data_IF_876571999700
#
_entry.id   IF_876571999700
#
_cell.length_a   1.000
_cell.length_b   1.000
_cell.length_c   1.000
_cell.angle_alpha   90.00
_cell.angle_beta   90.00
_cell.angle_gamma   90.00
#
_symmetry.space_group_name_H-M   'P 1'
#
loop_
_entity.id
_entity.type
_entity.pdbx_description
1 polymer ?
#
# COMPACT_ATOMS: atom_id res chain seq x y z
N UNK A 1 0.70 2.98 32.27
CA UNK A 1 -1.01 3.17 32.23
C UNK A 1 -1.34 2.41 30.81
N UNK A 2 -2.14 1.47 30.56
CA UNK A 2 -2.61 1.54 29.19
C UNK A 2 -3.62 1.57 28.36
N UNK A 3 -4.16 2.13 27.08
CA UNK A 3 -5.23 1.97 26.91
C UNK A 3 -6.32 1.75 26.10
N UNK A 4 -7.60 1.81 26.65
CA UNK A 4 -8.38 1.12 26.07
C UNK A 4 -9.11 1.48 24.91
N UNK A 5 -8.58 1.09 23.61
CA UNK A 5 -9.56 0.93 22.43
C UNK A 5 -10.71 0.21 21.56
N UNK A 6 -11.89 1.10 21.23
CA UNK A 6 -12.70 0.25 20.46
C UNK A 6 -13.08 0.97 19.26
N UNK A 7 -13.55 -0.03 18.39
CA UNK A 7 -13.92 0.57 17.09
C UNK A 7 -15.95 0.72 16.94
N UNK A 8 -16.25 1.82 16.82
CA UNK A 8 -17.48 2.08 16.68
C UNK A 8 -17.94 1.50 15.65
N UNK A 9 -19.08 1.03 15.68
CA UNK A 9 -20.14 0.44 14.09
C UNK A 9 -20.95 1.42 14.17
N UNK A 10 -20.81 2.46 13.32
CA UNK A 10 -22.18 3.09 12.59
C UNK A 10 -22.88 2.74 12.28
N UNK A 11 -23.27 1.36 11.39
CA UNK A 11 -24.52 1.03 10.73
C UNK A 11 -25.11 0.20 12.11
N UNK A 12 -24.36 -0.42 13.09
CA UNK A 12 -24.96 -1.27 14.05
C UNK A 12 -25.29 -0.25 15.04
N UNK A 13 -24.99 0.83 15.46
CA UNK A 13 -24.68 1.94 16.23
C UNK A 13 -24.11 1.62 17.65
N UNK A 14 -23.08 0.58 17.67
CA UNK A 14 -22.39 0.28 19.22
C UNK A 14 -20.94 0.25 19.05
N UNK A 15 -19.95 0.10 20.17
CA UNK A 15 -18.83 0.26 20.16
C UNK A 15 -18.66 -1.71 20.47
N UNK A 16 -17.70 -1.92 19.29
CA UNK A 16 -17.30 -3.63 19.81
C UNK A 16 -16.37 -3.68 20.86
N UNK A 17 -16.38 -5.09 21.33
CA UNK A 17 -15.38 -5.23 22.30
C UNK A 17 -14.00 -4.27 22.86
N UNK A 18 -13.81 -3.57 23.38
CA UNK A 18 -12.47 -2.88 23.56
C UNK A 18 -11.05 -3.75 23.63
N UNK A 19 -10.34 -3.50 23.15
CA UNK A 19 -8.87 -3.75 23.37
C UNK A 19 -7.92 -3.13 24.15
N UNK A 20 -7.48 -3.56 24.94
CA UNK A 20 -5.88 -2.77 25.61
C UNK A 20 -4.64 -3.21 24.98
N UNK A 21 -4.09 -1.76 24.97
CA UNK A 21 -2.76 -1.67 24.10
C UNK A 21 -1.70 -0.55 24.95
N UNK A 22 -0.82 -0.64 24.95
CA UNK A 22 0.05 0.18 25.14
C UNK A 22 0.17 1.28 24.69
N UNK A 23 0.41 1.51 23.57
CA UNK A 23 0.14 3.15 22.87
C UNK A 23 -1.01 2.83 22.11
N UNK A 24 -1.40 4.24 21.25
CA UNK A 24 -2.46 4.35 20.59
C UNK A 24 -1.78 3.93 18.94
N UNK A 25 -0.04 3.87 18.75
CA UNK A 25 0.08 3.37 17.32
C UNK A 25 -0.50 1.95 17.06
N UNK A 26 0.01 1.48 18.16
CA UNK A 26 -0.09 -0.08 18.35
C UNK A 26 -2.04 -0.54 18.05
N UNK A 27 -2.71 0.11 18.42
CA UNK A 27 -4.28 0.11 18.23
C UNK A 27 -4.51 0.70 16.57
N UNK A 28 -3.67 1.71 16.04
CA UNK A 28 -3.64 2.00 14.59
C UNK A 28 -3.12 0.89 13.86
N UNK A 29 -1.95 0.10 13.89
CA UNK A 29 -1.29 -1.15 13.24
C UNK A 29 -2.85 -1.97 13.41
N UNK A 30 -3.27 -2.24 14.17
CA UNK A 30 -4.59 -3.58 14.54
C UNK A 30 -5.47 -3.02 13.25
N UNK A 31 -6.00 -1.79 13.45
CA UNK A 31 -6.86 -0.99 12.73
C UNK A 31 -6.52 -1.54 11.56
N UNK A 32 -5.67 -0.91 10.88
CA UNK A 32 -4.96 -0.81 9.46
C UNK A 32 -4.73 -2.32 9.06
N UNK A 33 -4.46 -3.30 9.83
CA UNK A 33 -4.91 -4.50 9.32
C UNK A 33 -6.28 -5.19 9.28
N UNK A 34 -6.70 -4.66 9.86
CA UNK A 34 -8.79 -5.37 9.84
C UNK A 34 -8.48 -4.78 8.21
N UNK A 35 -8.87 -3.43 7.77
CA UNK A 35 -8.80 -2.98 6.64
C UNK A 35 -8.05 -3.66 5.66
N UNK A 36 -6.80 -3.82 5.81
CA UNK A 36 -5.61 -4.81 4.43
C UNK A 36 -6.11 -6.37 4.71
N UNK A 37 -7.33 -6.76 5.47
CA UNK A 37 -7.53 -8.47 5.63
C UNK A 37 -8.56 -7.93 4.31
N UNK A 38 -8.66 -8.78 3.27
CA UNK A 38 -9.34 -9.63 2.07
C UNK A 38 -10.71 -10.37 2.94
N UNK A 39 -11.60 -9.76 2.49
CA UNK A 39 -13.29 -10.54 2.78
C UNK A 39 -13.56 -9.82 4.29
N UNK A 40 -12.67 -8.91 5.18
CA UNK A 40 -13.29 -8.15 6.35
C UNK A 40 -14.60 -7.27 6.00
N UNK A 41 -15.45 -6.85 7.57
CA UNK A 41 -16.24 -6.38 7.46
C UNK A 41 -15.67 -4.80 7.21
N UNK A 42 -14.78 -4.75 7.86
CA UNK A 42 -14.02 -3.34 7.63
C UNK A 42 -13.30 -3.04 6.21
N UNK A 43 -12.93 -3.92 5.25
CA UNK A 43 -11.96 -3.77 3.76
C UNK A 43 -13.79 -3.13 2.85
N UNK A 44 -14.81 -4.27 3.34
CA UNK A 44 -15.84 -3.90 3.03
C UNK A 44 -16.51 -2.92 3.25
N UNK A 45 -16.98 -2.27 4.00
CA UNK A 45 -17.61 -1.09 4.18
C UNK A 45 -16.87 -0.01 5.40
N UNK A 46 -15.70 0.64 4.97
CA UNK A 46 -14.94 1.09 5.44
C UNK A 46 -15.41 2.89 6.41
N UNK A 47 -16.10 3.02 5.50
CA UNK A 47 -17.27 4.41 5.86
C UNK A 47 -17.89 3.96 7.40
N UNK A 48 -18.49 2.55 7.86
CA UNK A 48 -19.11 2.43 8.82
C UNK A 48 -18.15 2.28 10.06
N UNK A 49 -16.98 2.06 9.92
CA UNK A 49 -15.84 2.08 11.53
C UNK A 49 -14.95 2.96 11.63
N UNK A 50 -15.17 3.44 12.82
CA UNK A 50 -14.01 4.39 13.75
C UNK A 50 -13.41 3.96 15.03
N UNK A 51 -12.37 4.32 14.86
CA UNK A 51 -11.81 4.20 15.88
C UNK A 51 -11.64 5.06 16.73
N UNK A 52 -12.44 4.62 18.49
CA UNK A 52 -11.75 5.67 19.19
C UNK A 52 -11.07 4.77 20.69
N UNK A 53 -10.69 6.28 21.06
CA UNK A 53 -9.94 6.02 22.68
C UNK A 53 -11.20 5.68 23.68
N UNK A 54 -11.35 5.04 24.17
CA UNK A 54 -12.71 5.47 25.31
C UNK A 54 -12.17 5.54 26.71
N UNK A 55 -10.81 5.43 27.25
CA UNK A 55 -10.69 5.04 28.62
C UNK A 55 -8.77 4.56 28.52
N UNK A 56 -8.52 4.52 29.79
CA UNK A 56 -7.28 4.46 30.40
C UNK A 56 -7.56 2.97 31.37
N UNK A 57 -6.63 2.35 31.40
CA UNK A 57 -6.84 1.17 32.01
C UNK A 57 -4.83 1.04 33.09
N UNK A 58 -5.33 1.25 34.46
CA UNK A 58 -3.83 1.28 35.47
C UNK A 58 -4.02 -0.15 36.17
N UNK A 59 -2.90 -0.69 35.13
CA UNK A 59 -2.52 -2.47 35.31
C UNK A 59 -1.89 -2.30 37.31
N UNK A 60 -1.75 -1.04 37.50
CA UNK A 60 -1.21 -1.48 39.06
C UNK A 60 -1.94 -1.28 40.27
N UNK A 61 -3.73 -1.26 39.85
CA UNK A 61 -4.67 -0.89 40.77
C UNK A 61 -6.15 -1.48 40.01
N UNK A 62 -5.42 -1.79 38.65
CA UNK A 62 -7.00 -2.77 38.28
C UNK A 62 -7.82 -1.47 38.27
N UNK A 63 -7.86 -0.14 38.05
CA UNK A 63 -8.57 0.60 37.86
C UNK A 63 -8.56 1.15 36.27
N UNK A 64 -10.03 1.55 36.01
CA UNK A 64 -10.49 1.60 34.86
C UNK A 64 -10.17 3.47 34.76
N UNK A 65 -10.05 4.02 34.46
CA UNK A 65 -9.92 5.45 33.99
C UNK A 65 -10.36 6.31 33.29
N UNK A 66 -11.47 7.25 33.05
CA UNK A 66 -12.34 7.44 32.27
C UNK A 66 -11.33 9.27 31.94
N UNK A 67 -10.66 9.37 31.15
CA UNK A 67 -9.79 10.57 30.67
C UNK A 67 -10.81 11.77 30.41
N UNK A 68 -12.14 11.32 29.74
CA UNK A 68 -12.97 12.64 28.90
C UNK A 68 -14.40 12.42 29.29
N UNK A 69 -14.83 12.91 28.52
CA UNK A 69 -16.04 12.71 29.18
C UNK A 69 -17.23 11.66 27.83
N UNK A 70 -16.46 11.95 26.77
CA UNK A 70 -17.05 10.90 25.91
C UNK A 70 -15.79 10.19 25.02
N UNK A 71 -16.05 8.81 24.57
CA UNK A 71 -14.98 8.41 23.90
C UNK A 71 -14.56 9.10 22.39
N UNK A 72 -13.24 9.32 22.57
CA UNK A 72 -12.29 10.63 21.23
C UNK A 72 -12.04 9.73 20.47
N UNK A 73 -12.62 9.73 18.78
CA UNK A 73 -12.08 9.66 17.64
C UNK A 73 -10.70 9.36 17.04
N UNK A 74 -10.13 8.35 17.09
CA UNK A 74 -8.92 8.62 16.98
C UNK A 74 -8.39 8.69 15.57
N UNK A 75 -9.53 8.26 15.01
CA UNK A 75 -9.18 8.09 13.55
C UNK A 75 -10.56 7.25 12.98
N UNK A 76 -10.87 8.13 11.63
CA UNK A 76 -12.05 7.14 10.90
C UNK A 76 -11.34 6.25 10.36
N UNK A 77 -12.41 5.44 9.53
CA UNK A 77 -12.29 3.75 8.58
C UNK A 77 -11.89 4.73 7.57
N UNK A 78 -12.82 6.01 6.84
CA UNK A 78 -12.19 6.39 5.44
C UNK A 78 -11.02 6.72 5.69
N UNK A 79 -10.13 7.71 6.87
CA UNK A 79 -8.97 8.08 6.87
C UNK A 79 -7.93 7.36 6.91
N UNK A 80 -8.07 6.10 7.17
CA UNK A 80 -7.80 4.96 7.40
C UNK A 80 -7.24 4.28 5.69
N UNK A 81 -8.38 3.90 5.07
CA UNK A 81 -8.24 3.77 4.02
C UNK A 81 -7.50 4.68 2.65
N UNK A 82 -7.24 5.94 2.88
CA UNK A 82 -6.95 6.94 2.30
C UNK A 82 -5.44 7.09 2.67
N UNK A 83 -4.64 6.58 4.02
CA UNK A 83 -3.64 6.42 4.40
C UNK A 83 -3.20 4.71 3.80
N UNK A 84 -3.75 4.28 3.54
CA UNK A 84 -3.38 2.80 3.05
C UNK A 84 -2.81 3.26 1.29
N UNK A 85 -3.75 3.41 1.19
CA UNK A 85 -3.75 3.95 -0.83
C UNK A 85 -2.47 4.86 -0.72
N UNK A 86 -2.48 5.85 -0.04
CA UNK A 86 -1.06 6.72 -0.43
C UNK A 86 -0.13 6.03 0.06
N UNK A 87 0.32 5.26 0.89
CA UNK A 87 1.53 4.02 1.48
C UNK A 87 1.33 3.07 0.38
N UNK A 88 0.64 2.35 0.06
CA UNK A 88 0.68 1.70 -1.65
C UNK A 88 1.28 2.45 -2.98
N UNK A 89 0.80 3.49 -2.85
CA UNK A 89 1.19 4.34 -4.28
C UNK A 89 2.57 4.76 -3.90
N UNK A 90 3.13 5.27 -2.86
CA UNK A 90 4.23 5.58 -2.55
C UNK A 90 5.41 4.58 -2.72
N UNK A 91 5.23 3.06 -2.22
CA UNK A 91 5.72 2.13 -2.83
C UNK A 91 5.89 1.82 -4.32
N UNK A 92 4.72 1.73 -4.75
CA UNK A 92 4.64 1.76 -5.81
C UNK A 92 5.44 2.57 -7.03
N UNK A 93 5.47 3.64 -6.86
CA UNK A 93 6.36 4.80 -7.35
C UNK A 93 7.68 4.30 -7.00
N UNK A 94 8.59 3.89 -5.79
CA UNK A 94 9.54 3.85 -5.58
C UNK A 94 9.90 2.33 -5.86
N UNK A 95 8.90 1.64 -6.64
CA UNK A 95 9.35 0.12 -7.06
C UNK A 95 10.20 0.41 -8.38
N UNK A 96 8.58 1.41 -8.92
CA UNK A 96 9.02 1.65 -10.31
C UNK A 96 10.23 2.07 -10.80
N UNK A 97 10.50 3.15 -10.10
CA UNK A 97 12.02 4.22 -10.27
C UNK A 97 13.09 3.42 -10.13
N UNK A 98 12.95 2.20 -9.32
CA UNK A 98 14.48 1.33 -8.98
C UNK A 98 14.28 0.63 -10.35
N UNK A 99 13.18 0.07 -10.89
CA UNK A 99 12.84 -0.71 -12.10
C UNK A 99 13.55 -0.09 -13.06
N UNK A 100 12.95 1.02 -13.41
CA UNK A 100 13.49 2.13 -14.60
C UNK A 100 15.12 2.59 -14.71
N UNK A 101 15.30 2.25 -13.31
CA UNK A 101 16.84 2.62 -13.33
C UNK A 101 17.86 1.69 -13.61
N UNK A 102 17.26 0.45 -13.12
CA UNK A 102 17.83 -1.06 -13.38
C UNK A 102 17.86 -1.12 -14.88
N UNK A 103 16.82 -0.97 -15.44
CA UNK A 103 16.50 -1.06 -17.04
C UNK A 103 17.50 0.26 -17.85
N UNK A 104 17.55 1.05 -17.45
CA UNK A 104 18.50 2.08 -18.14
C UNK A 104 20.18 2.12 -17.67
N UNK A 105 20.35 1.19 -16.77
CA UNK A 105 22.29 0.97 -16.39
C UNK A 105 22.14 -0.37 -17.35
N UNK A 106 21.31 -1.39 -17.27
CA UNK A 106 21.20 -2.68 -18.50
C UNK A 106 21.60 -2.06 -19.96
N UNK A 107 20.69 -1.47 -20.12
CA UNK A 107 20.62 -0.43 -21.51
C UNK A 107 22.35 -0.09 -21.62
N UNK A 108 22.21 0.96 -21.07
CA UNK A 108 23.98 1.49 -20.89
C UNK A 108 24.76 0.69 -21.07
N UNK A 109 24.79 -0.25 -20.06
CA UNK A 109 26.03 -1.42 -20.32
C UNK A 109 26.09 -2.34 -21.62
N UNK A 110 24.57 -2.82 -22.23
CA UNK A 110 24.67 -3.58 -23.48
C UNK A 110 24.75 -2.12 -24.58
N UNK A 111 24.50 -1.09 -24.45
CA UNK A 111 25.29 -0.43 -25.48
C UNK A 111 26.34 -0.28 -25.25
N UNK A 112 27.48 -0.22 -24.35
CA UNK A 112 29.24 0.08 -24.73
C UNK A 112 29.57 -1.60 -24.66
N UNK A 113 28.91 -3.09 -24.78
CA UNK A 113 29.37 -4.04 -25.38
C UNK A 113 29.22 -4.42 -26.21
N UNK A 114 28.82 -3.82 -27.18
CA UNK A 114 28.48 -4.46 -29.09
C UNK A 114 27.76 -2.89 -29.98
N UNK A 115 28.74 -2.18 -30.02
CA UNK A 115 28.24 -0.96 -30.91
C UNK A 115 28.46 -1.27 -32.19
N UNK A 116 29.69 -2.74 -32.94
CA UNK A 116 29.65 -2.76 -34.14
C UNK A 116 28.73 -3.76 -34.70
N UNK A 117 28.44 -5.02 -34.07
CA UNK A 117 27.83 -6.18 -34.13
C UNK A 117 26.65 -6.27 -34.90
N UNK A 118 25.68 -5.24 -34.62
CA UNK A 118 24.07 -4.92 -35.16
C UNK A 118 24.27 -4.32 -35.94
N UNK A 119 24.92 -3.44 -36.56
CA UNK A 119 24.83 -2.80 -37.71
C UNK A 119 25.21 -3.57 -38.98
N UNK A 120 26.17 -4.37 -39.32
CA UNK A 120 26.52 -5.70 -39.89
C UNK A 120 25.24 -6.61 -40.50
N UNK A 121 24.50 -7.03 -39.60
CA UNK A 121 23.28 -7.71 -39.43
C UNK A 121 22.48 -7.10 -40.04
N UNK A 122 21.93 -6.07 -39.81
CA UNK A 122 20.60 -4.94 -40.09
C UNK A 122 21.23 -4.92 -41.58
N UNK A 123 22.13 -4.47 -41.95
CA UNK A 123 22.57 -4.22 -43.17
C UNK A 123 22.69 -5.19 -44.54
N UNK A 124 22.60 -6.87 -43.97
CA UNK A 124 22.43 -8.35 -44.83
C UNK A 124 21.50 -8.37 -44.72
N UNK A 125 20.21 -8.18 -43.64
CA UNK A 125 19.36 -8.54 -43.73
C UNK A 125 18.51 -7.75 -44.99
N UNK A 126 18.63 -6.28 -44.65
CA UNK A 126 18.26 -5.23 -45.68
C UNK A 126 18.41 -5.66 -46.91
N UNK A 127 19.70 -5.93 -47.51
CA UNK A 127 20.30 -6.33 -48.87
C UNK A 127 18.91 -7.42 -49.29
N UNK A 128 19.23 -8.83 -48.26
CA UNK A 128 18.13 -10.07 -48.86
C UNK A 128 16.41 -9.11 -48.92
N UNK A 129 16.20 -8.37 -48.27
CA UNK A 129 14.85 -7.58 -48.44
C UNK A 129 14.64 -7.09 -49.80
N UNK A 130 15.62 -6.25 -50.40
CA UNK A 130 15.77 -5.51 -51.38
C UNK A 130 15.49 -6.53 -52.61
N UNK A 131 16.57 -7.60 -52.67
CA UNK A 131 16.64 -8.86 -53.72
C UNK A 131 15.36 -9.61 -53.99
N UNK A 132 14.83 -9.93 -52.77
CA UNK A 132 13.64 -10.14 -53.11
C UNK A 132 12.49 -9.57 -53.68
N UNK A 133 12.70 -8.23 -53.51
CA UNK A 133 11.55 -7.39 -54.31
C UNK A 133 11.49 -6.87 -55.32
N UNK A 134 12.58 -7.09 -55.77
CA UNK A 134 13.07 -7.54 -57.72
C UNK A 134 12.47 -8.37 -58.52
N UNK A 135 12.32 -9.52 -57.55
CA UNK A 135 11.15 -10.55 -58.04
C UNK A 135 9.79 -10.46 -58.00
N UNK A 136 9.34 -9.94 -57.68
CA UNK A 136 7.84 -8.90 -57.37
C UNK A 136 7.74 -8.75 -58.52
N UNK A 137 8.34 -7.67 -59.50
CA UNK A 137 8.02 -7.03 -60.55
C UNK A 137 8.17 -8.09 -62.18
N UNK A 138 8.12 -8.66 -62.20
CA UNK A 138 8.22 -9.80 -63.44
C UNK A 138 6.96 -10.71 -62.65
#
# INVERSE_FOLDING_TARGET
MKKLISVFDKAAMFYKSPIVVNHQNEALRIFESAFRTQGSDFSAYPNDYDLYLIGEFDEVTGTLIQTQEHPQRIISGLQMVKNIESLEREHMDDRLSKELQEIKEEAAQAAKEAPHKNTVKSDSVFDKITKTGDYADE
#
